data_IF_209272554519
#
_entry.id   IF_209272554519
#
_cell.length_a   1.000
_cell.length_b   1.000
_cell.length_c   1.000
_cell.angle_alpha   90.00
_cell.angle_beta   90.00
_cell.angle_gamma   90.00
#
_symmetry.space_group_name_H-M   'P 1'
#
loop_
_entity.id
_entity.type
_entity.pdbx_description
1 polymer ?
#
# COMPACT_ATOMS: atom_id res chain seq x y z
N UNK A 1 55.28 0.54 -21.14
CA UNK A 1 54.51 0.37 -20.31
C UNK A 1 53.85 0.39 -19.38
N UNK A 2 52.77 1.05 -19.54
CA UNK A 2 52.01 1.44 -18.72
C UNK A 2 51.15 0.81 -17.96
N UNK A 3 51.21 1.72 -16.54
CA UNK A 3 50.12 1.07 -15.40
C UNK A 3 49.48 2.35 -14.97
N UNK A 4 48.71 2.85 -15.96
CA UNK A 4 46.87 3.65 -15.27
C UNK A 4 46.33 2.69 -14.47
N UNK A 5 46.37 2.58 -13.38
CA UNK A 5 45.13 2.33 -12.33
C UNK A 5 45.39 3.14 -11.59
N UNK A 6 44.98 4.17 -11.16
CA UNK A 6 44.11 5.07 -10.45
C UNK A 6 43.08 4.03 -9.92
N UNK A 7 43.01 3.27 -9.27
CA UNK A 7 41.84 2.60 -8.45
C UNK A 7 41.40 3.13 -7.28
N UNK A 8 40.54 4.25 -8.42
CA UNK A 8 39.38 5.26 -7.60
C UNK A 8 39.07 4.59 -5.99
N UNK A 9 39.84 4.60 -5.29
CA UNK A 9 39.00 3.86 -3.78
C UNK A 9 37.79 4.90 -3.60
N UNK A 10 37.08 5.77 -4.06
CA UNK A 10 35.20 5.87 -4.48
C UNK A 10 34.68 5.66 -4.68
N UNK A 11 34.93 4.05 -5.76
CA UNK A 11 34.10 3.49 -6.45
C UNK A 11 32.83 2.46 -5.90
N UNK A 12 32.97 2.81 -4.23
CA UNK A 12 31.84 1.93 -3.65
C UNK A 12 30.62 2.93 -2.48
N UNK A 13 30.84 4.44 -3.03
CA UNK A 13 29.36 5.18 -2.51
C UNK A 13 27.99 4.35 -2.26
N UNK A 14 27.93 3.08 -1.79
CA UNK A 14 26.60 2.28 -1.27
C UNK A 14 26.45 2.60 0.27
N UNK A 15 25.03 3.23 -0.35
CA UNK A 15 24.47 4.04 1.07
C UNK A 15 25.16 5.16 1.18
N UNK A 16 24.64 6.19 0.70
CA UNK A 16 24.87 7.40 1.68
C UNK A 16 24.16 7.61 1.93
N UNK A 17 23.52 7.67 3.56
CA UNK A 17 22.33 7.84 4.65
C UNK A 17 22.50 9.26 4.44
N UNK A 18 23.21 10.21 4.00
CA UNK A 18 22.69 11.55 4.13
C UNK A 18 21.75 12.55 2.73
N UNK A 19 22.27 11.40 1.49
CA UNK A 19 21.61 12.16 0.69
C UNK A 19 19.96 11.34 -0.04
N UNK A 20 19.30 10.11 0.85
CA UNK A 20 18.27 9.40 0.51
C UNK A 20 17.93 9.06 -0.58
N UNK A 21 19.42 9.09 -1.27
CA UNK A 21 18.75 9.04 -2.91
C UNK A 21 18.82 7.08 -3.13
N UNK A 22 18.21 6.70 -3.11
CA UNK A 22 17.54 5.28 -3.54
C UNK A 22 18.48 4.87 -4.81
N UNK A 23 19.41 4.18 -4.51
CA UNK A 23 20.03 3.47 -5.83
C UNK A 23 19.26 3.08 -7.18
N UNK A 24 18.30 2.64 -6.71
CA UNK A 24 17.30 1.93 -7.56
C UNK A 24 16.45 3.13 -8.40
N UNK A 25 16.36 4.39 -7.99
CA UNK A 25 15.74 4.92 -8.78
C UNK A 25 14.30 5.05 -8.80
N UNK A 26 13.72 4.60 -7.77
CA UNK A 26 12.44 4.35 -7.45
C UNK A 26 11.91 5.76 -6.93
N UNK A 27 10.88 6.71 -7.72
CA UNK A 27 10.72 8.20 -7.55
C UNK A 27 9.76 7.38 -6.53
N UNK A 28 9.93 8.04 -5.27
CA UNK A 28 9.04 8.41 -4.47
C UNK A 28 8.25 9.49 -4.93
N UNK A 29 6.90 9.84 -3.87
CA UNK A 29 6.01 11.17 -4.36
C UNK A 29 6.56 12.22 -4.04
N UNK A 30 6.93 13.11 -4.57
CA UNK A 30 7.62 14.12 -4.61
C UNK A 30 7.56 14.45 -3.03
N UNK A 31 8.88 13.94 -2.49
CA UNK A 31 9.18 14.37 -1.39
C UNK A 31 8.84 13.65 0.32
N UNK A 32 8.22 12.42 0.00
CA UNK A 32 7.67 11.40 1.02
C UNK A 32 8.08 10.10 0.86
N UNK A 33 8.90 9.50 2.15
CA UNK A 33 9.63 8.72 1.99
C UNK A 33 8.91 7.22 2.04
N UNK A 34 7.97 7.61 2.72
CA UNK A 34 6.55 6.49 2.90
C UNK A 34 5.21 6.31 1.95
N UNK A 35 5.79 6.66 0.70
CA UNK A 35 5.08 6.93 -0.61
C UNK A 35 6.07 6.18 -1.90
N UNK A 36 5.38 5.07 -2.35
CA UNK A 36 5.35 4.20 -4.08
C UNK A 36 4.71 4.56 -5.00
N UNK A 37 4.95 4.89 -5.71
CA UNK A 37 4.13 5.47 -7.18
C UNK A 37 4.66 3.98 -8.01
N UNK A 38 3.82 3.74 -9.12
CA UNK A 38 3.88 2.80 -10.13
C UNK A 38 4.86 3.34 -11.15
N UNK A 39 6.03 2.64 -11.30
CA UNK A 39 7.25 3.09 -12.05
C UNK A 39 6.69 2.71 -13.91
N UNK A 40 5.73 1.94 -14.04
CA UNK A 40 5.71 1.67 -14.92
C UNK A 40 4.57 2.61 -15.91
N UNK A 41 3.89 3.49 -14.99
CA UNK A 41 2.99 4.33 -15.50
C UNK A 41 2.93 5.26 -16.80
N UNK A 42 2.32 4.97 -17.87
CA UNK A 42 2.12 5.65 -19.19
C UNK A 42 0.98 6.51 -19.43
N UNK A 43 1.40 7.60 -19.22
CA UNK A 43 -0.24 8.80 -19.48
C UNK A 43 -1.13 9.07 -20.66
N UNK A 44 -0.46 8.15 -21.67
CA UNK A 44 -1.42 8.04 -22.74
C UNK A 44 -1.16 6.65 -22.73
N UNK A 45 -1.95 5.80 -21.96
CA UNK A 45 -2.49 4.18 -21.96
C UNK A 45 -3.37 4.78 -20.28
N UNK A 46 -3.17 5.42 -19.50
CA UNK A 46 -3.66 5.35 -18.22
C UNK A 46 -4.71 6.56 -18.43
N UNK A 47 -5.78 6.04 -17.65
CA UNK A 47 -6.80 6.56 -17.42
C UNK A 47 -6.91 7.82 -16.66
N UNK A 48 -7.64 9.01 -16.78
CA UNK A 48 -7.43 10.05 -15.03
C UNK A 48 -7.81 9.86 -14.50
N UNK A 49 -7.95 8.73 -13.62
CA UNK A 49 -9.13 8.93 -12.40
C UNK A 49 -8.12 9.15 -11.32
N UNK A 50 -8.71 9.84 -9.99
CA UNK A 50 -7.77 10.24 -9.30
C UNK A 50 -8.46 9.63 -7.91
N UNK A 51 -8.65 8.79 -7.39
CA UNK A 51 -8.98 8.36 -5.93
C UNK A 51 -7.85 8.29 -4.47
N UNK A 52 -7.72 9.50 -3.86
CA UNK A 52 -7.16 9.47 -2.96
C UNK A 52 -7.98 9.84 -1.53
N UNK A 53 -6.98 9.29 -0.20
CA UNK A 53 -7.75 9.50 1.04
C UNK A 53 -7.37 10.92 1.34
N UNK A 54 -8.58 11.45 2.56
CA UNK A 54 -8.11 12.29 3.31
C UNK A 54 -7.51 12.67 4.79
N UNK A 55 -6.93 13.44 5.10
CA UNK A 55 -5.89 13.22 6.47
C UNK A 55 -6.85 12.80 7.46
N UNK A 56 -7.95 13.31 7.82
CA UNK A 56 -8.69 12.84 8.45
C UNK A 56 -9.01 10.99 8.98
N UNK A 57 -9.01 10.88 7.49
CA UNK A 57 -9.18 8.69 7.72
C UNK A 57 -8.00 8.62 7.33
N UNK A 58 -6.76 9.08 7.05
CA UNK A 58 -5.74 8.63 7.48
C UNK A 58 -5.74 8.66 9.26
N UNK A 59 -5.89 9.26 9.58
CA UNK A 59 -5.46 9.37 11.18
C UNK A 59 -6.74 8.50 12.10
N UNK A 60 -8.10 8.40 11.53
CA UNK A 60 -9.04 7.41 11.72
C UNK A 60 -8.65 6.19 11.34
N UNK A 61 -7.76 5.76 10.13
CA UNK A 61 -7.52 4.64 9.70
C UNK A 61 -6.28 4.07 10.79
N UNK A 62 -5.00 4.86 11.29
CA UNK A 62 -4.07 4.27 11.92
C UNK A 62 -5.01 4.17 13.53
N UNK A 63 -5.68 5.05 13.73
CA UNK A 63 -6.30 5.07 15.54
C UNK A 63 -6.92 3.48 15.34
N UNK A 64 -7.44 2.69 14.40
CA UNK A 64 -8.63 1.98 14.46
C UNK A 64 -7.82 0.49 14.05
N UNK A 65 -6.23 0.39 13.73
CA UNK A 65 -5.32 -0.48 13.86
C UNK A 65 -5.26 -1.44 14.62
N UNK A 66 -5.61 -1.31 15.67
CA UNK A 66 -5.84 -2.22 16.86
C UNK A 66 -6.92 -3.13 16.90
N UNK A 67 -7.96 -2.68 15.85
CA UNK A 67 -9.76 -3.19 16.49
C UNK A 67 -9.94 -3.87 14.72
N UNK A 68 -8.80 -3.77 13.61
CA UNK A 68 -9.46 -4.66 12.56
C UNK A 68 -8.09 -4.81 12.30
N UNK A 69 -6.93 -5.49 12.90
CA UNK A 69 -5.81 -6.09 12.62
C UNK A 69 -6.49 -8.11 12.92
N UNK A 70 -5.92 -8.78 11.88
CA UNK A 70 -6.12 -9.90 11.95
C UNK A 70 -5.33 -10.67 12.57
N UNK A 71 -6.18 -11.12 13.80
CA UNK A 71 -4.92 -12.55 14.67
C UNK A 71 -5.19 -13.72 14.11
N UNK A 72 -5.82 -14.34 13.38
CA UNK A 72 -6.24 -15.57 12.84
C UNK A 72 -6.15 -15.42 10.94
N UNK A 73 -7.02 -16.37 10.41
CA UNK A 73 -6.72 -17.00 9.09
C UNK A 73 -8.06 -15.96 8.21
N UNK A 74 -8.42 -15.08 9.04
CA UNK A 74 -9.61 -14.45 8.32
C UNK A 74 -9.44 -13.15 8.20
N UNK A 75 -9.50 -12.03 6.99
CA UNK A 75 -9.29 -11.07 7.17
C UNK A 75 -10.34 -10.27 7.36
N UNK A 76 -10.23 -9.13 8.71
CA UNK A 76 -11.26 -8.27 9.41
C UNK A 76 -11.63 -7.19 7.87
N UNK A 77 -12.96 -6.46 7.81
CA UNK A 77 -13.29 -5.77 7.45
C UNK A 77 -13.71 -4.37 8.11
N UNK A 78 -13.08 -2.94 7.45
CA UNK A 78 -13.94 -1.85 8.08
C UNK A 78 -14.32 -0.41 6.69
N UNK A 79 -15.17 -0.02 7.46
CA UNK A 79 -14.93 0.95 6.29
C UNK A 79 -15.20 2.06 7.22
N UNK A 80 -14.82 3.52 5.89
CA UNK A 80 -14.42 4.85 6.50
C UNK A 80 -15.56 5.65 6.04
N UNK A 81 -16.45 6.82 6.92
CA UNK A 81 -17.38 7.57 6.56
C UNK A 81 -16.66 9.43 7.24
N UNK A 82 -16.33 9.61 6.21
CA UNK A 82 -16.27 11.45 6.47
C UNK A 82 -17.48 12.07 6.45
N UNK A 83 -17.83 12.88 7.67
CA UNK A 83 -18.60 14.27 7.82
C UNK A 83 -17.80 15.32 7.18
N UNK A 84 -18.24 15.28 5.56
CA UNK A 84 -17.66 16.43 4.23
C UNK A 84 -17.80 17.95 5.36
N UNK A 85 -18.50 18.39 6.17
CA UNK A 85 -18.36 19.55 6.94
C UNK A 85 -17.30 19.48 8.17
N UNK A 86 -17.46 18.70 9.36
CA UNK A 86 -16.92 18.32 10.19
C UNK A 86 -15.71 17.88 10.47
N UNK A 87 -15.02 17.44 9.32
CA UNK A 87 -14.13 16.20 9.07
C UNK A 87 -14.04 15.26 10.29
N UNK A 88 -14.69 14.87 10.55
CA UNK A 88 -15.51 13.53 11.59
C UNK A 88 -15.33 12.38 10.78
N UNK A 89 -14.37 11.29 11.03
CA UNK A 89 -14.45 9.90 10.43
C UNK A 89 -15.07 9.34 11.18
N UNK A 90 -15.71 8.25 10.60
CA UNK A 90 -17.07 7.29 11.30
C UNK A 90 -16.59 5.94 10.87
N UNK A 91 -15.79 5.17 11.79
CA UNK A 91 -15.16 3.75 11.78
C UNK A 91 -16.44 2.93 12.04
N UNK A 92 -16.48 2.16 10.96
CA UNK A 92 -17.60 0.68 11.12
C UNK A 92 -17.12 -0.63 10.63
N UNK A 93 -17.02 -1.38 11.52
CA UNK A 93 -16.91 -3.08 11.16
C UNK A 93 -17.44 -3.49 10.21
N UNK A 94 -17.18 -4.40 9.00
CA UNK A 94 -18.27 -4.91 8.20
C UNK A 94 -17.54 -6.35 8.00
N UNK A 95 -18.94 -6.99 7.52
CA UNK A 95 -19.00 -8.11 7.38
C UNK A 95 -18.24 -8.83 6.31
N UNK A 96 -17.00 -9.57 6.64
CA UNK A 96 -16.29 -10.31 5.47
C UNK A 96 -16.50 -11.59 5.40
N UNK A 97 -16.34 -12.36 4.57
CA UNK A 97 -16.33 -13.62 4.04
C UNK A 97 -15.22 -14.04 3.43
N UNK A 98 -14.01 -14.70 3.84
CA UNK A 98 -12.94 -15.24 3.31
C UNK A 98 -12.59 -16.70 2.70
N UNK A 99 -12.13 -17.21 1.53
CA UNK A 99 -12.46 -18.51 0.98
C UNK A 99 -10.77 -18.47 0.75
N UNK A 100 -10.56 -19.76 1.49
CA UNK A 100 -8.76 -20.05 0.60
C UNK A 100 -9.18 -21.28 -0.44
N UNK A 101 -8.40 -20.17 -1.66
CA UNK A 101 -8.32 -20.76 -2.82
C UNK A 101 -6.63 -21.57 -2.72
N UNK A 102 -5.90 -22.41 -1.93
CA UNK A 102 -4.27 -22.90 -2.37
C UNK A 102 -3.72 -21.68 -1.27
N UNK A 103 -3.02 -20.55 -1.95
CA UNK A 103 -2.05 -20.01 -1.50
C UNK A 103 -3.00 -18.47 -1.61
N UNK A 104 -4.24 -18.56 -1.76
CA UNK A 104 -5.02 -17.36 -2.26
C UNK A 104 -6.38 -16.95 -1.18
N UNK A 105 -5.92 -16.03 -0.30
CA UNK A 105 -7.33 -15.64 0.28
C UNK A 105 -8.05 -14.60 -0.17
N UNK A 106 -9.13 -15.17 -1.05
CA UNK A 106 -10.12 -14.49 -1.22
C UNK A 106 -11.25 -13.63 -0.52
N UNK A 107 -11.00 -12.15 0.13
CA UNK A 107 -12.09 -11.93 0.64
C UNK A 107 -12.96 -11.27 0.25
N UNK A 108 -14.26 -11.89 0.52
CA UNK A 108 -15.52 -10.41 0.15
C UNK A 108 -15.89 -9.43 1.39
N UNK A 109 -16.16 -8.12 0.99
CA UNK A 109 -16.83 -7.09 1.94
C UNK A 109 -17.98 -6.99 1.80
N UNK A 110 -19.31 -6.95 2.64
CA UNK A 110 -20.12 -6.28 2.40
C UNK A 110 -20.66 -5.01 2.98
N UNK A 111 -21.56 -4.65 2.39
CA UNK A 111 -22.27 -3.18 3.28
C UNK A 111 -21.20 -2.02 3.45
N UNK A 112 -20.26 -1.84 2.14
CA UNK A 112 -19.24 -0.44 2.12
C UNK A 112 -20.02 0.03 0.82
N UNK A 113 -21.19 -0.21 0.57
CA UNK A 113 -21.72 1.08 -0.36
C UNK A 113 -21.78 2.58 0.23
N UNK A 114 -21.27 3.67 -0.15
CA UNK A 114 -21.31 5.53 0.22
C UNK A 114 -20.09 5.25 1.04
N UNK A 115 -19.32 4.31 1.13
CA UNK A 115 -17.79 4.48 2.09
C UNK A 115 -16.86 5.78 1.37
N UNK A 116 -16.29 6.65 1.97
CA UNK A 116 -14.95 6.75 1.87
C UNK A 116 -13.98 6.83 1.14
N UNK A 117 -13.46 5.51 2.18
CA UNK A 117 -12.62 4.29 2.33
C UNK A 117 -13.15 3.30 2.86
N UNK A 118 -12.18 2.44 2.19
CA UNK A 118 -12.46 1.46 2.70
C UNK A 118 -11.03 0.13 3.79
N UNK A 119 -11.11 -0.26 4.46
CA UNK A 119 -9.63 -1.11 5.15
C UNK A 119 -9.95 -2.34 5.39
N UNK A 120 -9.05 -3.22 5.02
CA UNK A 120 -8.72 -4.58 5.60
C UNK A 120 -8.13 -5.37 6.14
N UNK A 121 -7.85 -6.18 6.74
CA UNK A 121 -6.48 -6.57 7.27
C UNK A 121 -5.70 -8.30 6.27
N UNK A 122 -4.76 -8.31 6.26
CA UNK A 122 -3.59 -9.74 5.99
C UNK A 122 -3.81 -10.39 7.27
N UNK A 123 -4.12 -11.99 6.68
CA UNK A 123 -4.56 -12.33 7.97
C UNK A 123 -2.92 -13.31 8.49
N UNK A 124 -3.14 -13.75 9.92
CA UNK A 124 -1.52 -13.83 10.73
C UNK A 124 -1.96 -14.98 11.29
N UNK A 125 -1.18 -16.52 10.86
CA UNK A 125 -0.29 -16.41 10.23
C UNK A 125 -1.25 -16.40 8.63
N UNK A 126 0.09 -16.54 7.37
CA UNK A 126 -0.51 -16.48 6.01
C UNK A 126 -1.06 -18.05 6.06
N UNK A 127 -1.96 -18.71 5.02
CA UNK A 127 -2.41 -20.00 5.39
C UNK A 127 -1.59 -21.27 4.69
N UNK A 128 -0.63 -20.80 4.11
CA UNK A 128 0.54 -21.78 4.29
C UNK A 128 1.82 -21.70 4.98
N UNK A 129 1.52 -21.28 6.11
CA UNK A 129 2.85 -20.55 6.85
C UNK A 129 3.94 -20.12 6.56
N UNK A 130 3.71 -19.62 5.28
CA UNK A 130 4.48 -18.60 4.89
C UNK A 130 5.70 -17.28 4.99
N UNK A 131 4.93 -17.16 6.04
CA UNK A 131 5.45 -16.32 6.93
C UNK A 131 4.78 -14.66 6.25
N UNK A 132 4.62 -14.63 5.55
CA UNK A 132 4.20 -12.99 4.45
C UNK A 132 3.70 -12.09 5.49
N UNK A 133 4.22 -11.82 6.46
CA UNK A 133 4.07 -10.70 7.67
C UNK A 133 4.26 -9.27 6.72
N UNK A 134 3.08 -9.02 5.94
CA UNK A 134 3.94 -7.45 5.20
C UNK A 134 2.67 -7.00 4.69
N UNK A 135 2.44 -5.90 5.07
CA UNK A 135 0.96 -4.98 4.43
C UNK A 135 1.35 -4.85 3.43
N UNK A 136 1.99 -5.30 2.47
CA UNK A 136 1.62 -5.15 0.96
C UNK A 136 0.59 -5.19 0.40
N UNK A 137 -0.29 -4.54 -0.80
CA UNK A 137 -1.31 -5.15 -1.24
C UNK A 137 -0.82 -5.99 -2.01
N UNK A 138 -1.88 -6.70 -1.88
CA UNK A 138 -1.81 -8.04 -2.54
C UNK A 138 -2.92 -8.25 -4.30
N UNK A 139 -3.17 -9.22 -4.81
CA UNK A 139 -4.00 -9.08 -6.28
C UNK A 139 -5.15 -8.73 -5.85
N UNK A 140 -6.05 -8.23 -5.87
CA UNK A 140 -7.64 -7.68 -5.88
C UNK A 140 -7.74 -6.29 -5.12
N UNK A 141 -6.39 -5.60 -4.45
CA UNK A 141 -6.73 -4.81 -3.76
C UNK A 141 -6.62 -3.70 -4.67
N UNK A 142 -6.29 -3.64 -5.68
CA UNK A 142 -6.71 -1.96 -6.36
C UNK A 142 -7.88 -2.18 -6.77
N UNK A 143 -9.08 -3.55 -6.39
CA UNK A 143 -10.75 -3.23 -6.82
C UNK A 143 -11.26 -2.39 -6.24
N UNK A 144 -11.07 -1.59 -4.75
CA UNK A 144 -11.87 -0.76 -3.98
C UNK A 144 -11.54 0.19 -5.01
N UNK A 145 -10.35 0.68 -5.11
CA UNK A 145 -9.68 2.12 -6.20
C UNK A 145 -10.00 1.96 -7.35
N UNK A 146 -10.24 0.99 -8.54
CA UNK A 146 -10.75 1.21 -9.23
C UNK A 146 -12.17 1.21 -9.11
N UNK A 147 -13.14 1.05 -8.18
CA UNK A 147 -14.42 1.11 -7.59
C UNK A 147 -14.45 2.94 -6.46
N UNK A 148 -13.44 3.99 -6.80
CA UNK A 148 -13.56 4.86 -6.27
C UNK A 148 -13.84 5.18 -4.87
N UNK A 149 -12.62 4.18 -4.09
CA UNK A 149 -12.28 4.30 -2.68
C UNK A 149 -11.06 4.37 -2.50
N UNK A 150 -10.40 5.02 -1.50
CA UNK A 150 -8.89 4.16 -1.24
C UNK A 150 -9.18 2.92 -0.70
N UNK A 151 -8.19 2.00 -0.35
CA UNK A 151 -8.02 0.89 0.02
C UNK A 151 -6.97 0.71 1.36
N UNK A 152 -7.05 1.08 2.47
CA UNK A 152 -6.40 0.74 3.38
C UNK A 152 -6.01 -0.58 3.75
N UNK A 153 -4.48 -1.22 4.29
CA UNK A 153 -4.49 -2.82 4.02
C UNK A 153 -3.72 -2.92 5.52
N UNK A 154 -4.03 -3.19 6.26
CA UNK A 154 -3.54 -3.59 7.70
C UNK A 154 -2.78 -4.99 8.13
N UNK A 155 -1.37 -5.31 8.93
CA UNK A 155 -1.01 -6.21 8.74
C UNK A 155 0.50 -5.93 10.44
N UNK A 156 0.72 -6.75 11.06
CA UNK A 156 1.55 -6.91 11.84
C UNK A 156 2.07 -5.28 12.22
N UNK A 157 0.66 -4.73 12.92
CA UNK A 157 0.82 -3.54 13.33
C UNK A 157 1.39 -2.32 11.87
N UNK A 158 1.66 -2.90 10.90
CA UNK A 158 1.21 -1.97 10.02
C UNK A 158 0.71 -1.46 8.90
N UNK A 159 0.32 0.04 8.59
CA UNK A 159 -0.94 0.12 7.64
C UNK A 159 -0.39 1.06 6.27
N UNK A 160 -0.73 0.56 5.55
CA UNK A 160 -0.81 0.90 3.44
C UNK A 160 -2.01 1.24 3.05
N UNK A 161 -1.75 2.42 2.19
CA UNK A 161 -3.25 3.00 1.90
C UNK A 161 -2.97 2.74 0.13
N UNK A 162 -3.58 1.68 -0.71
CA UNK A 162 -3.77 1.93 -2.12
C UNK A 162 -4.91 2.96 -2.59
N UNK A 163 -3.93 3.88 -3.50
CA UNK A 163 -4.49 4.80 -3.80
C UNK A 163 -4.35 5.46 -5.35
N UNK A 164 -4.93 6.09 -6.06
CA UNK A 164 -5.14 6.56 -7.58
C UNK A 164 -4.62 8.34 -7.54
N UNK A 165 -3.45 8.82 -8.49
CA UNK A 165 -3.18 9.81 -8.24
C UNK A 165 -3.39 10.20 -10.25
N UNK A 166 -4.00 11.16 -10.79
CA UNK A 166 -4.55 10.85 -12.35
C UNK A 166 -4.43 10.10 -13.17
N UNK A 167 -4.62 9.05 -12.70
CA UNK A 167 -4.40 7.60 -13.55
C UNK A 167 -3.36 6.51 -12.82
N UNK A 168 -2.31 7.45 -12.46
CA UNK A 168 -1.27 6.64 -11.83
C UNK A 168 -1.72 5.38 -10.01
N UNK A 169 -1.17 4.30 -10.04
CA UNK A 169 -1.61 4.04 -8.93
C UNK A 169 -0.17 4.32 -7.85
N UNK A 170 -0.89 4.59 -6.52
CA UNK A 170 0.36 5.19 -5.65
C UNK A 170 0.08 4.41 -4.26
N UNK A 171 0.79 3.95 -3.09
CA UNK A 171 0.76 2.95 -2.33
C UNK A 171 1.53 4.24 -1.34
N UNK A 172 0.85 4.70 -0.27
CA UNK A 172 1.40 5.35 1.33
C UNK A 172 1.54 4.30 2.33
N UNK A 173 2.45 4.73 3.20
CA UNK A 173 2.80 4.23 4.27
C UNK A 173 1.91 5.04 5.39
N UNK A 174 1.22 4.86 6.66
CA UNK A 174 0.05 5.98 7.02
C UNK A 174 0.97 5.81 8.86
N UNK A 175 1.96 4.78 8.89
CA UNK A 175 2.20 4.73 10.25
C UNK A 175 3.75 5.05 10.10
N UNK A 176 4.44 5.75 11.04
CA UNK A 176 6.26 5.92 10.34
C UNK A 176 6.55 4.42 11.34
N UNK A 177 6.48 3.14 10.79
CA UNK A 177 6.88 1.86 10.84
C UNK A 177 7.84 1.87 9.96
N UNK A 178 8.57 2.00 10.00
CA UNK A 178 9.85 1.40 8.93
C UNK A 178 9.73 0.16 8.08
N UNK A 179 8.95 0.33 6.97
CA UNK A 179 8.78 -0.35 6.25
C UNK A 179 10.42 -1.22 5.85
N UNK A 180 10.43 -2.32 5.45
CA UNK A 180 11.97 -2.85 5.34
C UNK A 180 12.51 -2.74 3.80
N UNK A 181 13.27 -2.52 3.15
CA UNK A 181 13.35 -2.40 1.86
C UNK A 181 13.10 -3.79 1.02
N UNK A 182 12.91 -4.93 2.04
CA UNK A 182 11.68 -6.07 1.44
C UNK A 182 10.31 -5.80 0.46
N UNK A 183 9.81 -5.08 1.91
CA UNK A 183 8.66 -4.53 1.43
C UNK A 183 8.09 -3.70 0.89
N UNK A 184 9.26 -2.78 0.58
CA UNK A 184 9.16 -1.76 -0.33
C UNK A 184 9.14 -1.91 -1.67
N UNK A 185 10.19 -2.92 -1.63
CA UNK A 185 10.04 -3.43 -3.07
C UNK A 185 8.85 -4.48 -3.37
N UNK A 186 8.93 -5.09 -2.63
CA UNK A 186 7.23 -5.97 -2.77
C UNK A 186 6.21 -4.87 -3.30
N UNK A 187 5.71 -3.90 -2.54
CA UNK A 187 4.68 -2.77 -2.62
C UNK A 187 4.92 -2.46 -4.16
N UNK A 188 5.95 -1.60 -4.46
CA UNK A 188 6.62 -1.44 -5.82
C UNK A 188 6.06 -2.33 -7.18
N UNK A 189 6.44 -3.73 -6.72
CA UNK A 189 6.22 -4.55 -7.77
C UNK A 189 4.93 -4.63 -7.60
N UNK A 190 3.63 -4.64 -6.70
CA UNK A 190 2.32 -4.53 -6.65
C UNK A 190 1.65 -3.59 -7.17
N UNK A 191 2.22 -2.10 -6.57
CA UNK A 191 1.74 -0.97 -7.80
C UNK A 191 1.94 -0.96 -9.05
N UNK A 192 3.28 -1.76 -9.82
CA UNK A 192 3.52 -1.87 -10.81
C UNK A 192 2.02 -2.71 -11.62
N UNK A 193 1.85 -3.77 -11.03
CA UNK A 193 1.31 -4.98 -11.61
C UNK A 193 -0.54 -4.55 -11.40
N UNK A 194 -0.95 -3.61 -10.45
CA UNK A 194 -2.35 -2.92 -10.44
C UNK A 194 -1.89 -1.57 -11.80
N UNK A 195 -1.06 -1.27 -12.16
CA UNK A 195 -1.08 -0.17 -13.13
C UNK A 195 -0.94 -1.02 -14.07
N UNK A 196 -0.11 -2.11 -14.86
CA UNK A 196 -0.12 -2.61 -15.91
C UNK A 196 -1.37 -3.28 -16.01
N UNK A 197 -2.61 -3.28 -15.18
CA UNK A 197 -3.80 -3.77 -15.43
C UNK A 197 -4.82 -3.02 -15.70
N UNK A 198 -4.63 -1.75 -15.71
CA UNK A 198 -5.31 -0.61 -16.58
C UNK A 198 -4.75 -0.08 -17.83
N UNK A 199 -3.74 -0.54 -18.12
CA UNK A 199 -3.57 -0.16 -19.47
C UNK A 199 -3.55 -1.09 -21.04
#
# INVERSE_FOLDING_TARGET
MGYQDDFNLYAYVRNDPLNLSDPWGMQACANQPDCIEATNYDPNKAGTQTVTQSTNIDTAAVAELPNYESTGNTENGVRFDENSTTGTVTTTQVPTTSVVNGNVIETTMSGIGGADAIGHSHPTPAPNGSGGSDPSPGPGDDAAVLAGKPNNIVHDGNIVVVERVNGQFRVRVLNDNNLTQADRNRIQRDANTFQRRQQ
#
